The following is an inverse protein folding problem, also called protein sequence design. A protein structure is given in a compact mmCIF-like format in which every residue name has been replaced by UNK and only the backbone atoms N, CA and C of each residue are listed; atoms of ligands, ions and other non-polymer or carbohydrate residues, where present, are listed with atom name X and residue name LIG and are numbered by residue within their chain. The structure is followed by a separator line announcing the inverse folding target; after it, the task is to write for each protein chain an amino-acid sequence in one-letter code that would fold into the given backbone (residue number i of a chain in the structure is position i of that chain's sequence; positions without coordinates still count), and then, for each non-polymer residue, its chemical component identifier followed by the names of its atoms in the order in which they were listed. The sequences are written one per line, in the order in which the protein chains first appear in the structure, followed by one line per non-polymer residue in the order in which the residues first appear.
data_IF_264255691518
#
_entry.id   IF_264255691518
#
_cell.length_a   1.000
_cell.length_b   1.000
_cell.length_c   1.000
_cell.angle_alpha   90.00
_cell.angle_beta   90.00
_cell.angle_gamma   90.00
#
_symmetry.space_group_name_H-M   'P 1'
#
loop_
_entity.id
_entity.type
_entity.pdbx_description
1 polymer ?
#
# COMPACT_ATOMS: atom_id res chain seq x y z
N UNK A 1 -34.76 -15.59 16.73
CA UNK A 1 -33.80 -14.72 15.39
C UNK A 1 -32.17 -14.84 15.59
N UNK A 2 -31.07 -16.30 14.89
CA UNK A 2 -30.28 -16.59 15.44
C UNK A 2 -29.17 -15.39 14.50
N UNK A 3 -28.75 -14.94 15.21
CA UNK A 3 -27.34 -14.20 14.91
C UNK A 3 -26.52 -15.07 14.47
N UNK A 4 -26.21 -15.47 13.25
CA UNK A 4 -24.83 -16.58 13.00
C UNK A 4 -23.92 -15.48 13.29
N UNK A 5 -22.98 -16.17 14.47
CA UNK A 5 -21.67 -15.28 14.47
C UNK A 5 -20.51 -15.02 12.48
N UNK A 6 -20.58 -13.66 12.86
CA UNK A 6 -19.79 -13.77 11.41
C UNK A 6 -18.58 -14.52 11.39
N UNK A 7 -18.39 -15.57 10.75
CA UNK A 7 -17.11 -16.15 9.86
C UNK A 7 -16.37 -14.93 9.56
N UNK A 8 -15.00 -15.17 10.23
CA UNK A 8 -14.04 -14.05 10.16
C UNK A 8 -12.39 -14.88 9.02
N UNK A 9 -12.31 -14.90 8.15
CA UNK A 9 -11.16 -15.61 7.69
C UNK A 9 -9.67 -14.34 7.94
N UNK A 10 -8.68 -14.61 8.38
CA UNK A 10 -7.42 -13.70 7.68
C UNK A 10 -6.74 -14.33 7.12
N UNK A 11 -5.86 -13.26 5.94
CA UNK A 11 -4.96 -13.44 5.14
C UNK A 11 -4.03 -12.24 5.22
N UNK A 12 -2.84 -12.79 4.17
CA UNK A 12 -1.15 -12.14 4.52
C UNK A 12 -1.04 -11.51 3.28
N UNK A 13 -1.69 -11.80 1.85
CA UNK A 13 -1.44 -11.28 1.05
C UNK A 13 -3.00 -11.03 -0.39
N UNK A 14 -2.88 -9.87 -0.93
CA UNK A 14 -4.10 -9.48 -1.54
C UNK A 14 -3.28 -9.58 -3.23
N UNK A 15 -3.90 -9.67 -4.19
CA UNK A 15 -3.47 -9.64 -6.10
C UNK A 15 -4.91 -8.68 -6.06
N UNK A 16 -4.17 -7.12 -6.58
CA UNK A 16 -5.25 -5.57 -7.34
C UNK A 16 -5.19 -6.35 -8.57
N UNK A 17 -6.45 -5.49 -8.88
CA UNK A 17 -6.80 -5.47 -10.29
C UNK A 17 -5.63 -5.17 -10.79
N UNK A 18 -4.29 -4.17 -10.67
CA UNK A 18 -3.49 -3.73 -11.41
C UNK A 18 -2.30 -4.85 -11.55
N UNK A 19 -2.58 -5.86 -10.81
CA UNK A 19 -1.51 -6.89 -11.14
C UNK A 19 -0.62 -7.04 -9.71
N UNK A 20 -0.68 -6.46 -9.36
CA UNK A 20 0.51 -5.84 -7.80
C UNK A 20 0.01 -6.98 -6.82
N UNK A 21 1.02 -7.15 -5.65
CA UNK A 21 0.50 -8.14 -4.64
C UNK A 21 1.04 -7.15 -3.66
N UNK A 22 -0.79 -6.99 -3.13
CA UNK A 22 -0.25 -6.04 -2.01
C UNK A 22 0.20 -7.08 -0.25
N UNK A 23 1.08 -7.22 0.37
CA UNK A 23 1.10 -7.62 1.48
C UNK A 23 0.81 -6.72 3.04
N UNK A 24 0.62 -7.47 4.46
CA UNK A 24 -0.11 -7.20 5.03
C UNK A 24 1.00 -7.47 6.31
N UNK A 25 1.63 -6.04 7.04
CA UNK A 25 2.18 -5.80 8.10
C UNK A 25 2.08 -7.35 8.82
N UNK A 26 1.13 -7.82 9.22
CA UNK A 26 1.14 -9.03 9.80
C UNK A 26 2.09 -10.67 9.90
N UNK A 27 2.40 -10.05 8.25
CA UNK A 27 3.17 -11.51 7.86
C UNK A 27 4.24 -11.36 7.45
N UNK A 28 4.97 -10.45 6.77
CA UNK A 28 5.93 -9.28 6.83
C UNK A 28 6.64 -9.26 8.34
N UNK A 29 6.24 -8.92 9.36
CA UNK A 29 6.68 -8.71 10.59
C UNK A 29 7.67 -10.06 11.12
N UNK A 30 7.11 -11.44 10.14
CA UNK A 30 8.11 -12.07 10.61
C UNK A 30 9.41 -12.45 9.81
N UNK A 31 9.57 -11.33 9.10
CA UNK A 31 11.15 -11.31 8.30
C UNK A 31 12.25 -10.60 8.78
N UNK A 32 13.13 -11.14 9.39
CA UNK A 32 14.22 -10.49 9.98
C UNK A 32 14.94 -8.51 8.61
N UNK A 33 14.59 -9.15 7.73
CA UNK A 33 14.64 -7.93 6.70
C UNK A 33 13.46 -6.69 6.54
N UNK A 34 13.30 -6.61 7.36
CA UNK A 34 11.91 -5.79 7.27
C UNK A 34 12.19 -4.50 6.63
N UNK A 35 13.64 -3.70 6.62
CA UNK A 35 14.17 -3.01 6.21
C UNK A 35 13.93 -2.12 4.80
N UNK A 36 14.05 -3.43 3.74
CA UNK A 36 14.38 -3.18 2.70
C UNK A 36 12.96 -3.29 1.47
N UNK A 37 11.82 -4.07 2.26
CA UNK A 37 10.78 -3.92 1.39
C UNK A 37 9.77 -4.03 2.04
N UNK A 38 8.87 -2.84 2.07
CA UNK A 38 7.73 -2.65 2.46
C UNK A 38 6.15 -2.62 1.90
N UNK A 39 6.09 -4.39 1.02
CA UNK A 39 5.03 -3.99 0.47
C UNK A 39 3.18 -3.85 0.98
N UNK A 40 3.54 -3.66 2.03
CA UNK A 40 2.19 -3.28 2.57
C UNK A 40 1.88 -1.90 2.90
N UNK A 41 2.76 -1.35 2.17
CA UNK A 41 1.69 0.33 2.33
C UNK A 41 1.03 0.51 0.72
N UNK A 42 -0.11 0.95 0.78
CA UNK A 42 -1.22 1.22 -0.26
C UNK A 42 -1.57 2.38 -0.38
N UNK A 43 -1.94 2.54 -1.63
CA UNK A 43 -2.43 3.80 -2.54
C UNK A 43 -4.25 3.23 -2.19
N UNK A 44 -5.00 4.47 -1.94
CA UNK A 44 -6.52 4.20 -1.53
C UNK A 44 -7.12 5.49 -2.16
N UNK A 45 -8.07 5.08 -2.49
CA UNK A 45 -8.84 6.27 -3.01
C UNK A 45 -10.49 6.08 -2.44
N UNK A 46 -10.43 7.23 -1.18
CA UNK A 46 -11.63 7.18 -0.48
C UNK A 46 -12.64 8.30 -0.59
N UNK A 47 -13.62 8.40 -1.03
CA UNK A 47 -14.75 9.01 -1.82
C UNK A 47 -13.80 10.04 -2.71
N UNK A 48 -13.12 10.02 -3.36
CA UNK A 48 -12.72 11.07 -4.46
C UNK A 48 -11.39 11.10 -4.01
N UNK A 49 -10.76 11.17 -2.85
CA UNK A 49 -9.40 11.57 -2.49
C UNK A 49 -8.38 10.58 -2.37
N UNK A 50 -7.19 11.14 -2.82
CA UNK A 50 -5.95 10.12 -2.52
C UNK A 50 -5.24 10.32 -0.99
N UNK A 51 -5.52 8.93 -0.40
CA UNK A 51 -4.82 8.72 0.80
C UNK A 51 -4.31 7.40 0.67
N UNK A 52 -3.40 7.54 1.52
CA UNK A 52 -1.83 6.02 2.11
C UNK A 52 -2.21 5.81 3.32
N UNK A 53 -1.87 3.76 3.60
CA UNK A 53 -2.22 3.39 4.58
C UNK A 53 -1.71 2.44 4.72
N UNK A 54 -1.13 1.94 5.86
CA UNK A 54 -0.47 0.64 6.01
C UNK A 54 -1.05 -0.14 6.60
N UNK A 55 -1.16 -1.53 5.39
CA UNK A 55 -1.96 -2.99 6.04
C UNK A 55 -1.38 -3.85 6.78
N UNK A 56 -2.38 -3.81 7.99
CA UNK A 56 -2.06 -4.50 8.83
C UNK A 56 -2.71 -6.02 9.01
N UNK A 57 -3.54 -6.41 7.82
CA UNK A 57 -4.40 -7.48 7.70
C UNK A 57 -5.32 -7.40 6.52
N UNK A 58 -5.34 -8.40 5.75
CA UNK A 58 -6.95 -9.05 5.23
C UNK A 58 -7.33 -9.77 6.08
N UNK A 59 -9.10 -9.50 5.51
CA UNK A 59 -9.92 -10.34 6.25
C UNK A 59 -10.91 -10.13 5.24
N UNK A 60 -11.85 -11.46 5.19
CA UNK A 60 -13.56 -11.75 4.86
C UNK A 60 -14.50 -11.74 5.71
N UNK A 61 -15.58 -11.26 5.28
CA UNK A 61 -16.90 -10.83 6.51
C UNK A 61 -17.83 -11.45 5.67
N UNK A 62 -18.59 -12.34 6.20
CA UNK A 62 -20.55 -12.71 6.02
C UNK A 62 -20.75 -12.08 6.40
N UNK A 63 -21.93 -11.48 5.44
CA UNK A 63 -22.77 -10.36 6.29
C UNK A 63 -24.77 -10.72 5.49
N UNK A 64 -25.46 -12.06 5.41
CA UNK A 64 -26.95 -12.05 5.02
C UNK A 64 -26.38 -12.57 3.65
N UNK A 65 -25.12 -13.05 3.79
CA UNK A 65 -24.72 -14.14 2.01
C UNK A 65 -24.14 -13.23 1.29
N UNK A 66 -23.52 -12.21 1.67
CA UNK A 66 -22.81 -10.95 1.21
C UNK A 66 -21.28 -11.30 1.62
N UNK A 67 -20.08 -11.69 1.02
CA UNK A 67 -19.16 -11.75 1.06
C UNK A 67 -18.56 -10.25 1.11
N UNK A 68 -17.77 -9.57 1.91
CA UNK A 68 -17.43 -8.29 2.29
C UNK A 68 -15.26 -8.89 2.03
N UNK A 69 -14.72 -8.19 1.10
CA UNK A 69 -13.33 -8.46 1.47
C UNK A 69 -12.86 -6.73 1.94
N UNK A 70 -11.99 -7.20 3.11
CA UNK A 70 -11.69 -5.87 3.97
C UNK A 70 -10.29 -5.96 4.36
N UNK A 71 -9.54 -5.05 4.62
CA UNK A 71 -8.91 -4.54 5.53
C UNK A 71 -8.53 -3.54 6.58
N UNK A 72 -7.69 -4.11 7.30
CA UNK A 72 -7.68 -3.67 8.64
C UNK A 72 -6.45 -2.45 8.38
N UNK A 73 -6.37 -1.06 8.64
CA UNK A 73 -5.10 -0.64 8.14
C UNK A 73 -4.87 0.37 9.08
N UNK A 74 -3.86 1.20 9.17
CA UNK A 74 -3.09 2.18 9.67
C UNK A 74 -3.09 3.30 8.84
N UNK A 75 -3.79 4.72 8.70
CA UNK A 75 -3.66 5.26 7.67
C UNK A 75 -2.90 6.84 8.29
N UNK A 76 -1.90 6.93 7.08
CA UNK A 76 -0.73 8.37 7.27
C UNK A 76 -2.08 8.96 7.05
N UNK A 77 -1.44 10.63 7.73
CA UNK A 77 -1.99 11.85 7.96
C UNK A 77 -1.69 12.31 6.23
N UNK A 78 -2.79 13.36 6.65
CA UNK A 78 -2.99 14.22 4.92
C UNK A 78 -1.46 14.31 4.28
N UNK A 79 -1.31 14.63 2.98
CA UNK A 79 0.37 15.08 3.29
C UNK A 79 0.42 17.00 3.66
N UNK A 80 1.62 17.47 3.95
CA UNK A 80 1.93 18.51 3.53
C UNK A 80 1.74 18.88 2.50
N UNK A 81 0.56 20.07 2.34
CA UNK A 81 0.21 21.00 1.92
C UNK A 81 1.61 21.70 0.81
N UNK A 82 2.20 22.65 1.86
CA UNK A 82 3.34 23.34 0.90
C UNK A 82 3.94 22.57 0.48
N UNK A 83 4.55 21.57 0.50
CA UNK A 83 5.52 20.41 -0.01
C UNK A 83 4.67 19.96 -1.40
N UNK A 84 3.24 19.57 -1.27
CA UNK A 84 2.79 19.32 -2.52
C UNK A 84 2.58 20.48 -3.90
N UNK A 85 2.36 21.51 -3.03
CA UNK A 85 1.91 22.74 -4.01
C UNK A 85 3.13 23.24 -4.65
N UNK A 86 4.01 23.22 -3.55
CA UNK A 86 5.55 23.90 -4.41
C UNK A 86 6.15 22.55 -5.11
N UNK A 87 5.93 21.73 -5.66
CA UNK A 87 6.37 20.36 -6.04
C UNK A 87 5.33 20.23 -7.47
N UNK A 88 4.19 21.08 -7.40
CA UNK A 88 3.11 21.30 -8.44
C UNK A 88 2.07 19.77 -8.48
N UNK A 89 2.01 18.87 -7.02
CA UNK A 89 1.24 17.92 -6.75
C UNK A 89 2.10 17.07 -7.05
N UNK A 90 3.10 16.95 -7.36
CA UNK A 90 4.42 15.93 -7.15
C UNK A 90 4.75 15.16 -6.48
N UNK A 91 5.39 16.14 -4.90
CA UNK A 91 5.92 15.06 -4.05
C UNK A 91 4.68 15.50 -2.74
N UNK A 92 4.59 14.15 -2.52
CA UNK A 92 3.64 13.92 -1.62
C UNK A 92 4.59 13.50 0.05
N UNK A 93 4.71 13.96 0.75
CA UNK A 93 5.08 13.95 2.11
C UNK A 93 4.05 14.08 3.06
N UNK A 94 3.91 13.04 3.62
CA UNK A 94 3.02 12.03 4.71
C UNK A 94 3.92 11.83 5.96
N UNK A 95 2.81 12.00 7.05
CA UNK A 95 3.39 11.78 8.75
C UNK A 95 2.64 10.15 8.76
N UNK A 96 3.43 9.50 9.49
CA UNK A 96 2.75 8.20 10.25
C UNK A 96 2.03 8.91 10.95
N UNK A 97 0.82 8.26 11.15
CA UNK A 97 -0.49 8.76 12.16
C UNK A 97 0.44 7.63 13.27
N UNK A 98 -0.61 8.58 14.76
CA UNK A 98 -0.12 7.40 15.89
C UNK A 98 -1.06 6.54 15.78
N UNK A 99 -0.39 4.91 15.84
CA UNK A 99 -0.87 3.56 16.08
C UNK A 99 -2.30 3.30 16.40
N UNK A 100 -2.84 4.12 17.35
CA UNK A 100 -3.97 4.08 18.40
C UNK A 100 -5.52 3.59 17.28
N UNK A 101 -5.31 3.86 15.99
CA UNK A 101 -6.67 4.07 15.53
C UNK A 101 -6.53 3.02 14.01
N UNK A 102 -7.16 1.90 14.04
CA UNK A 102 -7.56 1.22 12.99
C UNK A 102 -8.20 1.49 12.24
N UNK A 103 -8.28 1.28 11.38
CA UNK A 103 -9.40 1.56 10.15
C UNK A 103 -9.98 0.50 9.42
N UNK A 104 -11.09 0.47 9.43
CA UNK A 104 -11.69 -0.40 8.36
C UNK A 104 -12.08 -0.29 6.86
N UNK A 105 -11.73 -0.99 6.05
CA UNK A 105 -11.41 -0.26 4.51
C UNK A 105 -12.07 -1.52 3.31
N UNK A 106 -12.84 -1.29 2.49
CA UNK A 106 -13.20 -1.89 1.73
C UNK A 106 -11.76 -2.05 0.31
N UNK A 107 -11.56 -3.74 -0.01
CA UNK A 107 -10.32 -3.62 -0.63
C UNK A 107 -10.49 -3.08 -1.87
N UNK A 108 -11.46 -2.57 -2.28
CA UNK A 108 -11.90 -2.33 -3.99
C UNK A 108 -11.28 -0.73 -3.67
N UNK A 109 -11.30 -0.52 -2.39
CA UNK A 109 -10.94 1.87 -2.56
C UNK A 109 -8.92 1.21 -2.59
N UNK A 110 -8.34 0.24 -2.89
CA UNK A 110 -7.38 -0.16 -3.06
C UNK A 110 -6.57 -0.03 -4.37
N UNK A 111 -5.99 1.07 -4.78
CA UNK A 111 -5.23 1.17 -6.09
C UNK A 111 -3.71 0.49 -6.51
N UNK A 112 -3.04 0.44 -5.67
CA UNK A 112 -1.88 0.06 -5.72
C UNK A 112 -1.14 0.01 -4.39
N UNK A 113 0.02 -0.85 -4.68
CA UNK A 113 1.47 -0.53 -3.52
C UNK A 113 2.29 0.24 -3.90
N UNK A 114 2.23 0.84 -2.99
CA UNK A 114 3.36 2.02 -2.87
C UNK A 114 4.53 1.65 -1.62
N UNK A 115 5.38 2.47 -1.77
CA UNK A 115 6.35 2.66 -0.78
C UNK A 115 6.30 4.31 0.09
N UNK A 116 6.38 4.01 1.40
CA UNK A 116 6.97 5.33 2.66
C UNK A 116 8.24 5.32 2.49
N UNK A 117 8.91 6.27 1.71
CA UNK A 117 10.14 6.57 1.88
C UNK A 117 10.48 7.40 2.88
N UNK A 118 11.30 6.93 4.64
CA UNK A 118 11.61 7.59 5.38
C UNK A 118 11.80 9.36 4.48
N UNK A 119 11.77 10.34 4.96
CA UNK A 119 11.92 12.21 4.50
C UNK A 119 12.47 12.64 5.99
N UNK A 120 13.88 13.50 5.37
CA UNK A 120 14.55 14.05 6.24
C UNK A 120 14.66 15.68 5.52
N UNK A 121 13.59 16.52 6.54
CA UNK A 121 13.76 18.15 5.56
C UNK A 121 15.52 18.98 5.61
N UNK A 122 15.73 19.02 4.98
CA UNK A 122 16.87 19.74 5.08
C UNK A 122 16.93 20.71 5.61
N UNK A 123 18.38 20.84 6.80
CA UNK A 123 18.83 21.74 7.83
C UNK A 123 18.17 21.08 9.18
N UNK A 124 17.68 19.52 9.65
CA UNK A 124 17.73 19.69 10.89
C UNK A 124 18.98 18.74 11.07
N UNK A 125 19.43 18.96 12.21
CA UNK A 125 20.89 18.02 12.33
C UNK A 125 20.38 16.36 12.60
N UNK A 126 21.56 15.35 12.62
CA UNK A 126 21.06 14.32 12.80
C UNK A 126 21.30 13.90 13.83
N UNK A 127 20.09 13.81 14.77
CA UNK A 127 19.70 13.43 15.74
C UNK A 127 20.35 11.88 15.47
N UNK A 128 21.07 11.07 15.98
CA UNK A 128 21.70 9.88 16.22
C UNK A 128 20.36 8.87 17.04
N UNK A 129 19.35 9.36 17.28
CA UNK A 129 18.19 8.84 18.43
C UNK A 129 16.76 9.24 17.62
N UNK A 130 16.59 9.96 16.27
CA UNK A 130 15.44 10.52 16.38
C UNK A 130 14.49 9.48 15.63
N UNK A 131 13.09 8.72 15.58
CA UNK A 131 12.30 8.70 14.66
C UNK A 131 12.22 9.03 13.40
N UNK A 132 12.21 8.53 12.25
CA UNK A 132 11.81 9.22 11.43
C UNK A 132 10.06 9.33 10.89
N UNK A 133 9.58 10.11 11.32
CA UNK A 133 7.67 10.51 11.15
C UNK A 133 7.43 10.85 9.97
N UNK A 134 8.08 11.64 8.98
CA UNK A 134 7.63 12.01 8.07
C UNK A 134 8.48 10.89 6.40
N UNK A 135 7.73 10.60 5.39
CA UNK A 135 7.66 9.61 4.56
C UNK A 135 7.22 10.68 3.07
N UNK A 136 7.95 10.16 2.22
CA UNK A 136 7.71 10.67 0.65
C UNK A 136 6.93 9.65 0.21
N UNK A 137 5.98 9.51 -0.39
CA UNK A 137 5.62 8.65 -1.45
C UNK A 137 6.44 8.16 -2.72
N UNK A 138 6.31 6.89 -3.19
CA UNK A 138 6.81 6.68 -4.55
C UNK A 138 5.83 5.25 -5.03
N UNK A 139 5.41 5.40 -5.75
CA UNK A 139 4.16 4.88 -6.99
C UNK A 139 5.72 3.80 -7.77
N UNK A 140 4.65 2.98 -8.42
CA UNK A 140 4.68 2.33 -9.35
C UNK A 140 6.06 1.09 -8.95
N UNK A 141 6.21 0.93 -7.37
CA UNK A 141 6.97 -0.28 -6.97
C UNK A 141 6.91 -1.40 -7.39
N UNK A 142 7.35 -2.28 -7.76
CA UNK A 142 6.97 -3.67 -8.06
C UNK A 142 6.40 -3.83 -9.49
N UNK A 143 6.40 -3.02 -10.11
CA UNK A 143 5.56 -3.34 -11.70
C UNK A 143 6.73 -4.21 -12.47
N UNK A 144 6.20 -5.93 -12.19
CA UNK A 144 6.71 -6.66 -13.59
C UNK A 144 6.82 -6.01 -14.72
N UNK A 145 8.25 -5.61 -15.27
CA UNK A 145 8.22 -5.03 -17.03
C UNK A 145 7.86 -6.80 -17.30
N UNK A 146 6.51 -6.11 -18.25
CA UNK A 146 6.29 -7.07 -19.03
C UNK A 146 7.06 -7.24 -20.35
N UNK A 147 8.00 -8.16 -19.84
CA UNK A 147 9.19 -7.52 -21.17
C UNK A 147 8.50 -8.74 -22.76
N UNK A 148 7.62 -7.74 -23.43
CA UNK A 148 7.23 -8.14 -25.02
C UNK A 148 8.02 -9.17 -25.41
N UNK A 149 7.52 -10.64 -25.31
CA UNK A 149 8.04 -11.86 -26.10
C UNK A 149 8.31 -11.22 -27.70
N UNK A 150 9.50 -11.16 -27.85
CA UNK A 150 9.71 -11.01 -29.47
C UNK A 150 9.90 -12.23 -29.63
N UNK A 151 8.99 -12.63 -30.34
CA UNK A 151 8.23 -13.74 -31.19
C UNK A 151 9.78 -13.92 -32.13
N UNK A 152 11.01 -14.43 -32.08
CA UNK A 152 12.11 -14.74 -32.85
C UNK A 152 11.31 -15.99 -33.76
N UNK A 153 10.31 -15.60 -34.93
CA UNK A 153 10.16 -16.97 -35.85
C UNK A 153 9.68 -15.40 -36.95
N UNK A 154 11.03 -15.42 -37.42
CA UNK A 154 10.75 -15.02 -39.07
C UNK A 154 11.45 -16.29 -40.00
N UNK A 155 11.01 -16.77 -40.22
CA UNK A 155 11.44 -17.77 -41.30
C UNK A 155 10.72 -17.35 -42.03
N UNK A 156 12.04 -16.96 -42.91
CA UNK A 156 11.95 -16.06 -44.34
C UNK A 156 12.88 -16.47 -45.37
N UNK A 157 12.59 -17.91 -45.56
CA UNK A 157 12.52 -18.83 -47.08
C UNK A 157 12.25 -17.45 -48.11
N UNK A 158 12.40 -17.10 -49.16
CA UNK A 158 11.85 -16.83 -50.71
C UNK A 158 12.61 -15.64 -51.61
N UNK A 159 14.12 -15.97 -52.19
CA UNK A 159 14.42 -15.98 -52.91
C UNK A 159 15.17 -16.95 -53.84
#
# INVERSE_FOLDING_TARGET
MDLEEPRMERFAQLRLPNGQVAWSLWQEQKWEDIKVRRAWNIKLNLAGEVQFAEVLYYFTLIRKNVHYTLAAVWMFLAPDQQILDNSLSVLWVCEQAETDTITIIDVKWINGVIAMIPFRRAGLAWDDEGDVYEYFVLEKLFCNSVVPDYDSNQDGENV
#
